data_IF_612622618709
#
_entry.id   IF_612622618709
#
_cell.length_a   1.000
_cell.length_b   1.000
_cell.length_c   1.000
_cell.angle_alpha   90.00
_cell.angle_beta   90.00
_cell.angle_gamma   90.00
#
_symmetry.space_group_name_H-M   'P 1'
#
loop_
_entity.id
_entity.type
_entity.pdbx_description
1 polymer ?
#
# COMPACT_ATOMS: atom_id res chain seq x y z
N UNK A 1 -37.48 -15.63 72.27
CA UNK A 1 -36.80 -14.77 71.76
C UNK A 1 -35.50 -15.75 70.67
N UNK A 2 -35.63 -15.98 69.82
CA UNK A 2 -34.35 -16.47 69.17
C UNK A 2 -34.03 -15.29 68.49
N UNK A 3 -32.74 -14.89 68.62
CA UNK A 3 -31.66 -14.47 68.05
C UNK A 3 -30.78 -15.01 66.60
N UNK A 4 -31.31 -14.97 65.78
CA UNK A 4 -30.73 -15.51 64.77
C UNK A 4 -29.90 -14.80 63.86
N UNK A 5 -28.21 -14.95 64.08
CA UNK A 5 -27.18 -13.85 63.26
C UNK A 5 -27.14 -14.31 62.34
N UNK A 6 -27.53 -12.85 61.48
CA UNK A 6 -27.31 -13.28 60.26
C UNK A 6 -25.90 -12.96 60.15
N UNK A 7 -24.91 -14.23 59.49
CA UNK A 7 -24.01 -14.61 59.10
C UNK A 7 -23.77 -13.59 57.79
N UNK A 8 -22.81 -12.85 57.94
CA UNK A 8 -22.66 -11.74 57.01
C UNK A 8 -21.45 -12.24 55.82
N UNK A 9 -21.44 -13.50 54.92
CA UNK A 9 -20.74 -13.97 54.15
C UNK A 9 -21.29 -13.16 52.70
N UNK A 10 -21.26 -12.32 52.60
CA UNK A 10 -21.54 -11.98 51.41
C UNK A 10 -20.48 -11.01 50.11
N UNK A 11 -19.08 -10.56 50.62
CA UNK A 11 -18.31 -10.27 50.11
C UNK A 11 -17.07 -10.38 50.19
N UNK A 12 -16.37 -11.71 49.69
CA UNK A 12 -15.09 -12.49 49.34
C UNK A 12 -13.97 -11.04 48.77
N UNK A 13 -13.38 -10.05 49.88
CA UNK A 13 -12.17 -9.34 49.12
C UNK A 13 -11.51 -10.19 48.23
N UNK A 14 -11.02 -11.40 48.54
CA UNK A 14 -9.95 -12.27 47.54
C UNK A 14 -10.26 -12.49 46.32
N UNK A 15 -11.73 -12.53 45.82
CA UNK A 15 -12.53 -13.28 44.66
C UNK A 15 -12.47 -11.89 44.26
N UNK A 16 -13.05 -10.80 44.84
CA UNK A 16 -12.23 -9.44 44.38
C UNK A 16 -11.37 -8.99 43.93
N UNK A 17 -10.71 -9.20 44.22
CA UNK A 17 -9.05 -9.06 43.84
C UNK A 17 -8.59 -9.63 43.08
N UNK A 18 -9.14 -11.10 42.89
CA UNK A 18 -8.90 -12.06 41.79
C UNK A 18 -9.37 -11.94 40.34
N UNK A 19 -10.86 -11.10 40.43
CA UNK A 19 -11.67 -10.36 39.45
C UNK A 19 -10.86 -9.24 38.75
N UNK A 20 -10.70 -8.21 39.73
CA UNK A 20 -9.55 -6.70 39.24
C UNK A 20 -8.53 -7.60 38.57
N UNK A 21 -7.50 -8.16 39.17
CA UNK A 21 -6.58 -9.03 38.51
C UNK A 21 -6.80 -8.93 37.35
N UNK A 22 -7.45 -9.82 37.06
CA UNK A 22 -7.92 -10.67 35.87
C UNK A 22 -8.12 -9.59 35.14
N UNK A 23 -8.94 -8.36 35.19
CA UNK A 23 -9.41 -7.67 34.54
C UNK A 23 -8.49 -6.55 34.23
N UNK A 24 -7.16 -6.31 34.80
CA UNK A 24 -6.64 -5.40 34.85
C UNK A 24 -5.00 -6.51 33.41
N UNK A 25 -5.43 -7.76 34.01
CA UNK A 25 -4.57 -8.42 32.91
C UNK A 25 -5.11 -8.63 31.27
N UNK A 26 -6.55 -8.40 31.44
CA UNK A 26 -6.81 -9.09 30.15
C UNK A 26 -7.02 -7.63 29.44
N UNK A 27 -7.32 -6.47 30.15
CA UNK A 27 -7.43 -5.25 29.79
C UNK A 27 -5.46 -4.24 29.22
N UNK A 28 -4.97 -4.86 29.80
CA UNK A 28 -3.47 -4.62 29.13
C UNK A 28 -2.74 -5.58 28.23
N UNK A 29 -3.54 -6.87 27.81
CA UNK A 29 -3.54 -7.55 27.13
C UNK A 29 -4.33 -7.21 25.64
N UNK A 30 -5.11 -6.46 25.49
CA UNK A 30 -6.41 -5.92 24.48
C UNK A 30 -5.77 -4.39 24.07
N UNK A 31 -4.92 -3.57 25.52
CA UNK A 31 -4.05 -2.87 25.10
C UNK A 31 -3.02 -3.10 24.28
N UNK A 32 -2.48 -3.91 24.50
CA UNK A 32 -0.94 -4.66 23.31
C UNK A 32 -1.56 -4.95 22.58
N UNK A 33 -2.61 -5.58 21.95
CA UNK A 33 -3.23 -6.52 20.76
C UNK A 33 -3.50 -4.79 19.83
N UNK A 34 -4.17 -4.01 20.69
CA UNK A 34 -4.49 -2.85 19.65
C UNK A 34 -3.06 -1.96 19.51
N UNK A 35 -2.29 -2.07 19.89
CA UNK A 35 -1.08 -1.28 19.65
C UNK A 35 0.03 -1.99 18.68
N UNK A 36 0.11 -3.14 19.04
CA UNK A 36 0.54 -3.99 17.57
C UNK A 36 0.19 -4.92 17.44
N UNK A 37 -1.56 -4.57 17.35
CA UNK A 37 -1.62 -5.14 15.61
C UNK A 37 -1.41 -4.66 14.40
N UNK A 38 -1.38 -3.38 14.34
CA UNK A 38 -0.75 -2.49 12.92
C UNK A 38 0.51 -2.94 12.79
N UNK A 39 1.54 -3.92 13.46
CA UNK A 39 3.05 -3.78 13.38
C UNK A 39 3.00 -5.25 13.03
N UNK A 40 2.00 -6.33 13.38
CA UNK A 40 2.00 -7.46 13.38
C UNK A 40 1.84 -7.80 11.50
N UNK A 41 1.07 -6.98 11.04
CA UNK A 41 0.87 -6.83 9.68
C UNK A 41 2.16 -7.43 8.40
N UNK A 42 2.52 -8.45 8.66
CA UNK A 42 3.56 -8.89 7.94
C UNK A 42 3.42 -8.49 6.50
N UNK A 43 4.43 -7.60 5.50
CA UNK A 43 4.14 -6.91 4.25
C UNK A 43 3.33 -8.55 3.04
N UNK A 44 3.17 -9.46 3.67
CA UNK A 44 2.75 -10.61 3.18
C UNK A 44 1.02 -10.94 2.92
N UNK A 45 0.65 -9.60 2.49
CA UNK A 45 -0.54 -8.93 2.53
C UNK A 45 -1.26 -8.97 1.09
N UNK A 46 0.02 -9.40 -0.54
CA UNK A 46 -0.78 -9.80 -1.26
C UNK A 46 -0.55 -8.45 -1.68
N UNK A 47 -0.13 -7.20 -1.04
CA UNK A 47 -0.56 -5.83 -1.64
C UNK A 47 0.88 -5.62 -2.87
N UNK A 48 0.11 -4.14 -3.67
CA UNK A 48 0.91 -3.40 -4.72
C UNK A 48 2.02 -2.21 -3.57
N UNK A 49 2.88 -2.85 -2.93
CA UNK A 49 3.60 -1.98 -2.18
C UNK A 49 4.76 -2.55 -2.02
N UNK A 50 5.93 -1.44 -1.53
CA UNK A 50 7.37 -1.55 -1.70
C UNK A 50 8.14 -2.79 -0.32
N UNK A 51 7.36 -3.37 0.54
CA UNK A 51 7.50 -4.20 1.26
C UNK A 51 6.86 -5.76 0.62
N UNK A 52 5.85 -5.83 -0.67
CA UNK A 52 5.52 -6.89 -0.49
C UNK A 52 6.29 -7.75 -1.32
N UNK A 53 6.20 -8.97 -1.11
CA UNK A 53 6.72 -10.12 -1.77
C UNK A 53 5.88 -10.63 -2.72
N UNK A 54 4.74 -10.86 -3.06
CA UNK A 54 3.57 -10.95 -3.62
C UNK A 54 3.87 -10.20 -5.27
N UNK A 55 3.26 -10.83 -5.58
CA UNK A 55 3.17 -10.77 -7.76
C UNK A 55 3.28 -9.00 -8.51
N UNK A 56 2.13 -8.71 -7.28
CA UNK A 56 2.11 -7.31 -7.35
C UNK A 56 3.18 -5.87 -6.49
N UNK A 57 3.56 -6.95 -5.94
CA UNK A 57 4.51 -5.85 -4.92
C UNK A 57 5.99 -5.41 -5.54
N UNK A 58 6.69 -4.98 -4.35
CA UNK A 58 7.56 -3.80 -5.20
C UNK A 58 9.32 -4.26 -4.55
N UNK A 59 9.15 -5.05 -3.39
CA UNK A 59 10.20 -5.38 -2.79
C UNK A 59 11.76 -5.80 -2.95
N UNK A 60 11.38 -6.68 -4.40
CA UNK A 60 12.61 -7.04 -5.03
C UNK A 60 13.29 -5.89 -5.66
N UNK A 61 12.80 -4.87 -5.98
CA UNK A 61 12.95 -3.66 -6.87
C UNK A 61 13.88 -3.31 -5.58
N UNK A 62 13.06 -2.85 -4.31
CA UNK A 62 13.58 -2.22 -3.12
C UNK A 62 14.84 -2.68 -3.02
N UNK A 63 15.18 -4.01 -2.84
CA UNK A 63 16.33 -4.74 -2.41
C UNK A 63 17.36 -4.39 -3.79
N UNK A 64 16.92 -4.42 -4.75
CA UNK A 64 17.99 -4.10 -6.09
C UNK A 64 18.65 -2.89 -6.02
N UNK A 65 17.92 -2.01 -5.19
CA UNK A 65 18.48 -0.01 -5.81
C UNK A 65 18.92 0.00 -4.15
N UNK A 66 18.82 -0.69 -3.08
CA UNK A 66 19.67 -1.24 -1.60
C UNK A 66 20.93 -1.52 -2.40
N UNK A 67 20.80 -2.47 -3.26
CA UNK A 67 22.40 -3.14 -3.75
C UNK A 67 22.92 -2.38 -4.37
N UNK A 68 22.42 -1.65 -5.08
CA UNK A 68 23.23 -0.71 -6.21
C UNK A 68 23.51 0.91 -5.49
N UNK A 69 23.26 1.33 -4.24
CA UNK A 69 23.88 1.83 -3.36
C UNK A 69 23.18 3.07 -2.80
N UNK A 70 22.03 2.98 -3.74
CA UNK A 70 21.33 3.71 -3.00
C UNK A 70 20.94 3.87 -1.36
N UNK A 71 20.63 4.53 -0.82
CA UNK A 71 19.67 4.74 0.80
C UNK A 71 18.44 5.00 0.42
N UNK A 72 17.59 3.95 0.80
CA UNK A 72 15.86 3.98 0.60
C UNK A 72 15.58 3.92 2.11
N UNK A 73 14.88 4.79 2.02
CA UNK A 73 13.66 5.13 3.08
C UNK A 73 12.35 4.65 2.69
N UNK A 74 11.70 3.73 3.55
CA UNK A 74 10.53 2.93 3.46
C UNK A 74 9.39 3.53 4.34
N UNK A 75 8.57 4.31 3.53
CA UNK A 75 7.39 5.74 4.26
C UNK A 75 5.99 5.03 4.11
N UNK A 76 5.25 4.48 5.14
CA UNK A 76 3.86 4.41 5.30
C UNK A 76 2.91 5.67 5.93
N UNK A 77 3.92 6.66 5.69
CA UNK A 77 2.80 7.70 6.03
C UNK A 77 3.65 9.30 5.32
N UNK A 78 2.52 10.15 5.18
CA UNK A 78 3.01 11.45 4.41
C UNK A 78 3.70 12.54 5.57
N UNK A 79 5.34 12.00 6.01
CA UNK A 79 6.12 13.04 6.50
C UNK A 79 7.16 13.85 5.25
N UNK A 80 7.03 14.70 5.08
CA UNK A 80 7.95 15.50 4.26
C UNK A 80 9.14 15.62 5.08
N UNK A 81 10.33 14.84 4.00
CA UNK A 81 11.68 15.05 4.44
C UNK A 81 12.07 15.82 2.98
N UNK A 82 12.85 16.84 3.34
CA UNK A 82 13.05 17.59 2.41
C UNK A 82 15.01 17.30 2.71
N UNK A 83 15.76 16.16 2.50
CA UNK A 83 17.06 16.28 2.39
C UNK A 83 17.82 17.24 1.54
N UNK A 84 18.21 18.43 1.92
CA UNK A 84 19.11 19.27 1.37
C UNK A 84 20.24 18.45 0.97
N UNK A 85 20.75 17.51 1.33
CA UNK A 85 21.97 17.42 0.72
C UNK A 85 22.47 15.95 -0.41
N UNK A 86 20.85 15.78 -0.95
CA UNK A 86 20.89 14.92 -1.76
C UNK A 86 19.64 14.76 -2.64
N UNK A 87 19.67 14.54 -3.79
CA UNK A 87 19.04 14.02 -5.47
C UNK A 87 17.94 13.41 -4.69
N UNK A 88 16.82 13.37 -4.43
CA UNK A 88 15.67 12.82 -3.97
C UNK A 88 14.65 12.25 -5.47
N UNK A 89 14.75 10.95 -4.94
CA UNK A 89 13.55 10.56 -5.96
C UNK A 89 12.53 9.96 -4.90
N UNK A 90 11.50 10.21 -4.63
CA UNK A 90 10.03 10.08 -4.56
C UNK A 90 9.42 9.41 -5.54
N UNK A 91 8.97 7.74 -4.45
CA UNK A 91 8.20 6.57 -5.62
C UNK A 91 7.13 6.47 -4.97
N UNK A 92 5.96 6.76 -5.28
CA UNK A 92 4.33 6.69 -5.25
C UNK A 92 4.45 5.07 -5.48
N UNK A 93 3.55 4.24 -4.92
CA UNK A 93 3.09 3.50 -5.17
C UNK A 93 1.56 3.26 -4.88
N UNK A 94 0.58 4.05 -5.12
CA UNK A 94 -0.80 4.53 -4.97
C UNK A 94 -1.48 2.91 -4.75
N UNK A 95 -2.71 2.69 -3.57
CA UNK A 95 -3.75 1.60 -3.95
C UNK A 95 -4.49 2.18 -4.99
N UNK A 96 -5.81 1.52 -4.95
CA UNK A 96 -7.01 1.56 -5.62
C UNK A 96 -7.94 2.22 -4.51
N UNK A 97 -7.71 2.12 -3.13
CA UNK A 97 -8.07 2.97 -2.32
C UNK A 97 -7.38 4.30 -1.98
N UNK A 98 -6.14 4.71 -2.45
CA UNK A 98 -5.15 5.66 -2.45
C UNK A 98 -6.40 7.04 -2.81
N UNK A 99 -6.25 7.66 -1.66
CA UNK A 99 -7.79 8.78 -1.98
C UNK A 99 -6.63 10.06 -2.46
N UNK A 100 -7.58 10.89 -3.53
CA UNK A 100 -7.36 11.95 -4.56
C UNK A 100 -6.33 12.88 -3.40
N UNK A 101 -6.45 13.09 -1.90
CA UNK A 101 -6.31 14.27 -1.20
C UNK A 101 -4.61 14.05 -0.72
N UNK A 102 -4.58 12.23 -0.59
CA UNK A 102 -3.26 12.04 -0.41
C UNK A 102 -2.01 12.05 -1.01
N UNK A 103 -2.73 12.28 -1.88
CA UNK A 103 -1.71 12.29 -3.94
C UNK A 103 -1.28 13.82 -3.63
N UNK A 104 -2.28 14.63 -3.26
CA UNK A 104 -1.77 16.19 -3.78
C UNK A 104 -0.92 16.27 -2.16
N UNK A 105 -1.40 15.95 -1.04
CA UNK A 105 -0.35 16.24 -0.52
C UNK A 105 0.91 15.88 -0.64
N UNK A 106 0.98 14.58 -1.09
CA UNK A 106 3.00 14.38 -1.79
C UNK A 106 3.38 15.29 -2.43
N UNK A 107 2.49 15.28 -3.25
CA UNK A 107 2.74 16.39 -4.24
C UNK A 107 3.85 17.76 -3.70
N UNK A 108 2.63 17.83 -3.00
CA UNK A 108 2.59 19.41 -2.02
C UNK A 108 4.33 19.24 -1.29
N UNK A 109 4.44 18.25 -0.40
CA UNK A 109 5.48 17.70 0.36
C UNK A 109 6.72 17.85 -0.10
N UNK A 110 6.65 17.29 -1.26
CA UNK A 110 7.93 16.92 -1.90
C UNK A 110 8.59 18.24 -2.71
N UNK A 111 7.66 19.00 -2.77
CA UNK A 111 8.63 20.44 -3.71
C UNK A 111 8.54 20.33 -4.87
N UNK A 112 9.69 20.53 -5.48
CA UNK A 112 10.15 20.82 -6.78
C UNK A 112 11.23 19.22 -7.82
N UNK A 113 11.27 18.37 -6.17
CA UNK A 113 11.66 17.04 -6.30
C UNK A 113 11.21 16.52 -7.52
N UNK A 114 11.92 15.24 -8.11
CA UNK A 114 11.19 14.20 -9.08
C UNK A 114 10.60 13.21 -8.25
N UNK A 115 9.28 13.00 -9.18
CA UNK A 115 8.37 11.93 -8.24
C UNK A 115 8.16 10.60 -9.50
N UNK A 116 8.26 9.75 -9.39
CA UNK A 116 7.58 8.42 -9.69
C UNK A 116 6.51 7.62 -9.63
N UNK A 117 5.67 7.85 -10.12
CA UNK A 117 3.92 7.47 -9.61
C UNK A 117 3.75 6.00 -10.47
N UNK A 118 3.97 5.11 -9.61
CA UNK A 118 3.38 3.53 -9.97
C UNK A 118 2.36 3.15 -9.45
N UNK A 119 0.84 3.44 -11.02
CA UNK A 119 -0.25 3.52 -10.86
C UNK A 119 -0.55 1.74 -10.60
N UNK A 120 -1.63 1.76 -9.99
CA UNK A 120 -1.92 0.47 -9.46
C UNK A 120 -2.77 -0.54 -11.02
N UNK A 121 -1.88 -1.78 -10.85
CA UNK A 121 -2.21 -2.18 -12.48
C UNK A 121 -3.11 -3.54 -12.17
N UNK A 122 -2.95 -4.04 -10.97
CA UNK A 122 -3.66 -5.54 -10.60
C UNK A 122 -4.28 -5.21 -8.97
N UNK A 123 -5.59 -5.50 -9.08
CA UNK A 123 -6.12 -6.02 -7.44
C UNK A 123 -5.72 -7.76 -7.20
N UNK A 124 -4.71 -7.83 -6.05
CA UNK A 124 -4.72 -9.49 -5.79
C UNK A 124 -5.71 -9.50 -4.63
N UNK A 125 -6.48 -10.30 -4.03
CA UNK A 125 -7.09 -10.79 -3.32
C UNK A 125 -7.31 -11.81 -2.85
N UNK A 126 -7.98 -12.04 -1.90
CA UNK A 126 -8.20 -14.01 -1.47
C UNK A 126 -9.93 -14.08 -1.81
N UNK A 127 -9.46 -15.41 -2.48
CA UNK A 127 -11.21 -15.91 -2.47
C UNK A 127 -11.55 -16.79 -1.29
N UNK A 128 -12.81 -16.52 -0.74
CA UNK A 128 -12.85 -17.49 0.62
C UNK A 128 -12.91 -18.79 0.36
N UNK A 129 -11.78 -19.90 0.86
CA UNK A 129 -11.76 -21.46 0.48
C UNK A 129 -10.67 -21.59 -0.81
N UNK A 130 -10.05 -20.47 -1.39
CA UNK A 130 -9.34 -20.71 -2.85
C UNK A 130 -8.01 -20.71 -1.94
N UNK A 131 -7.31 -19.47 -1.15
CA UNK A 131 -6.55 -19.52 -0.76
C UNK A 131 -5.68 -20.57 -0.14
N UNK A 132 -4.09 -20.67 -1.39
CA UNK A 132 -3.41 -22.18 -1.02
C UNK A 132 -2.90 -22.30 0.63
N UNK A 133 -2.41 -21.25 0.80
CA UNK A 133 -1.41 -20.78 2.41
C UNK A 133 -2.65 -19.58 2.89
N UNK A 134 -2.09 -19.66 4.44
CA UNK A 134 -2.61 -18.37 5.23
C UNK A 134 -1.33 -17.30 4.64
N UNK A 135 -1.86 -16.00 4.37
CA UNK A 135 -1.75 -15.09 3.80
C UNK A 135 -0.99 -14.60 1.89
N UNK A 136 -1.77 -16.14 1.38
CA UNK A 136 -1.73 -15.85 -0.26
C UNK A 136 -2.36 -15.78 -0.91
N UNK A 137 -2.39 -14.39 -1.56
CA UNK A 137 -3.58 -14.19 -2.85
C UNK A 137 -4.00 -14.98 -3.60
N UNK A 138 -5.67 -15.69 -3.86
CA UNK A 138 -6.04 -16.49 -4.54
C UNK A 138 -6.39 -16.06 -5.86
N UNK A 139 -6.13 -14.59 -6.18
CA UNK A 139 -6.81 -14.21 -7.45
C UNK A 139 -6.08 -12.83 -8.20
N UNK A 140 -5.61 -12.49 -8.44
CA UNK A 140 -5.86 -11.04 -9.35
C UNK A 140 -6.55 -10.33 -10.83
N UNK A 141 -7.01 -9.28 -10.74
CA UNK A 141 -7.10 -8.62 -11.86
C UNK A 141 -6.92 -7.78 -12.55
N UNK A 142 -6.93 -8.02 -13.47
CA UNK A 142 -6.32 -6.44 -14.15
C UNK A 142 -7.45 -4.96 -14.06
N UNK A 143 -7.11 -4.50 -13.32
CA UNK A 143 -8.13 -2.97 -13.17
C UNK A 143 -7.24 -1.90 -13.26
N UNK A 144 -8.04 -1.01 -13.94
CA UNK A 144 -7.78 0.24 -14.56
C UNK A 144 -7.50 1.22 -13.32
N UNK A 145 -6.22 1.91 -13.47
CA UNK A 145 -6.58 2.66 -12.38
C UNK A 145 -7.45 4.06 -12.62
N UNK A 146 -8.11 4.42 -11.44
CA UNK A 146 -9.01 5.61 -11.35
C UNK A 146 -7.79 6.93 -11.57
N UNK A 147 -8.23 7.68 -12.12
CA UNK A 147 -8.29 9.15 -12.97
C UNK A 147 -8.39 9.42 -12.40
N UNK A 148 -8.57 9.64 -10.86
CA UNK A 148 -8.53 10.58 -9.42
C UNK A 148 -7.22 10.43 -9.01
N UNK A 149 -6.44 9.26 -9.62
CA UNK A 149 -4.95 9.23 -8.41
C UNK A 149 -4.13 10.24 -9.64
N UNK A 150 -4.22 10.59 -10.82
CA UNK A 150 -3.64 11.86 -11.19
C UNK A 150 -4.43 13.29 -11.30
N UNK A 151 -3.96 13.71 -10.40
CA UNK A 151 -4.86 15.51 -9.98
C UNK A 151 -4.68 16.31 -11.43
N UNK A 152 -6.13 16.37 -11.72
CA UNK A 152 -5.63 17.80 -12.50
C UNK A 152 -4.31 19.26 -12.95
N UNK A 153 -4.51 19.44 -12.00
CA UNK A 153 -3.71 20.81 -11.47
C UNK A 153 -1.87 20.25 -11.78
N UNK A 154 -1.81 18.76 -11.98
CA UNK A 154 -0.35 18.13 -12.10
C UNK A 154 -0.06 17.72 -14.07
N UNK A 155 -1.49 16.72 -14.05
CA UNK A 155 -1.24 15.80 -14.79
C UNK A 155 -2.11 16.55 -16.38
N UNK A 156 -3.41 17.73 -16.09
CA UNK A 156 -4.11 18.20 -16.73
C UNK A 156 -5.40 17.07 -17.06
N UNK A 157 -6.19 16.92 -17.96
CA UNK A 157 -7.65 16.21 -18.18
C UNK A 157 -6.65 14.89 -18.93
N UNK A 158 -6.79 13.89 -17.80
CA UNK A 158 -6.46 12.49 -18.62
C UNK A 158 -7.36 11.55 -18.59
N UNK A 159 -7.09 11.16 -19.25
CA UNK A 159 -8.06 9.60 -19.57
C UNK A 159 -7.42 8.23 -19.69
N UNK A 160 -7.48 7.43 -18.88
CA UNK A 160 -7.68 6.08 -18.59
C UNK A 160 -8.21 4.81 -19.24
N UNK A 161 -7.85 4.16 -20.24
CA UNK A 161 -8.22 3.32 -20.89
C UNK A 161 -7.53 2.07 -21.38
N UNK A 162 -8.29 1.10 -21.86
CA UNK A 162 -7.87 -0.20 -22.24
C UNK A 162 -7.53 0.33 -24.15
N UNK A 163 -6.23 -0.46 -24.60
CA UNK A 163 -6.33 -0.65 -26.10
C UNK A 163 -6.16 -2.41 -26.58
N UNK A 164 -6.19 -3.05 -27.29
CA UNK A 164 -6.15 -4.06 -27.96
C UNK A 164 -4.47 -3.99 -27.99
N UNK A 165 -3.32 -4.85 -27.94
CA UNK A 165 -2.50 -5.28 -28.73
C UNK A 165 -2.42 -5.63 -29.52
N UNK A 166 -1.95 -4.50 -30.71
CA UNK A 166 -1.63 -4.90 -32.26
C UNK A 166 -0.22 -4.73 -32.51
N UNK A 167 0.49 -6.01 -33.35
CA UNK A 167 1.28 -5.80 -33.99
C UNK A 167 2.54 -5.06 -33.63
N UNK A 168 2.83 -5.49 -32.18
CA UNK A 168 4.29 -5.12 -31.48
C UNK A 168 4.56 -3.61 -31.56
N UNK A 169 3.12 -2.83 -31.46
CA UNK A 169 3.16 -1.23 -31.02
C UNK A 169 3.36 -0.61 -30.44
N UNK A 170 3.59 -0.99 -29.40
CA UNK A 170 4.06 -0.74 -27.59
C UNK A 170 5.58 -0.52 -27.66
N UNK A 171 6.32 0.48 -28.33
CA UNK A 171 7.63 0.89 -28.52
C UNK A 171 8.28 2.46 -28.13
N UNK A 172 9.10 2.68 -27.72
CA UNK A 172 9.67 3.54 -26.70
C UNK A 172 11.36 4.05 -26.52
N UNK A 173 11.75 4.83 -25.78
CA UNK A 173 13.38 5.06 -24.92
C UNK A 173 12.52 5.77 -24.03
N UNK A 174 13.21 4.79 -23.15
CA UNK A 174 13.28 4.96 -21.47
C UNK A 174 14.54 4.83 -20.58
N UNK A 175 15.37 6.28 -20.27
CA UNK A 175 16.89 6.04 -19.89
C UNK A 175 17.78 5.69 -20.89
N UNK A 176 17.72 6.38 -22.10
CA UNK A 176 18.75 6.31 -23.30
C UNK A 176 18.44 4.56 -23.94
N UNK A 177 17.49 3.87 -23.48
CA UNK A 177 17.62 2.36 -24.44
C UNK A 177 15.75 2.30 -24.64
N UNK A 178 16.15 1.70 -25.80
CA UNK A 178 15.04 1.43 -26.72
C UNK A 178 14.22 0.01 -25.82
N UNK A 179 12.70 0.18 -25.40
CA UNK A 179 12.21 -0.57 -24.88
C UNK A 179 10.72 -0.91 -25.57
N UNK A 180 10.35 -2.29 -26.03
CA UNK A 180 9.38 -2.67 -26.31
C UNK A 180 8.36 -3.77 -25.66
N UNK A 181 7.71 -3.55 -25.62
CA UNK A 181 6.90 -4.37 -24.37
C UNK A 181 5.86 -5.60 -25.68
N UNK A 182 6.42 -6.57 -24.69
CA UNK A 182 6.47 -8.22 -25.31
C UNK A 182 5.19 -8.64 -24.99
N UNK A 183 4.09 -8.86 -25.99
CA UNK A 183 2.90 -9.61 -26.01
C UNK A 183 1.82 -9.07 -24.46
N UNK A 184 1.39 -8.11 -24.65
CA UNK A 184 0.23 -7.97 -23.44
C UNK A 184 -1.06 -8.16 -24.16
N UNK A 185 -1.72 -9.63 -23.14
CA UNK A 185 -3.33 -9.85 -24.29
C UNK A 185 -3.90 -8.12 -24.25
N UNK A 186 -3.48 -7.21 -23.15
CA UNK A 186 -4.61 -6.27 -22.75
C UNK A 186 -3.59 -4.87 -22.37
N UNK A 187 -3.23 -3.62 -23.26
CA UNK A 187 -2.78 -2.81 -23.06
C UNK A 187 -3.54 -1.92 -21.66
N UNK A 188 -2.88 -1.25 -20.60
CA UNK A 188 -3.58 -0.10 -20.19
C UNK A 188 -3.11 0.98 -20.68
N UNK A 189 -3.76 2.11 -21.30
CA UNK A 189 -2.94 3.39 -21.46
C UNK A 189 -3.82 4.32 -20.79
N UNK A 190 -2.51 5.44 -21.00
CA UNK A 190 -3.23 6.62 -20.29
C UNK A 190 -2.95 7.86 -21.76
N UNK A 191 -4.03 8.83 -21.39
CA UNK A 191 -3.84 9.74 -22.77
C UNK A 191 -4.54 11.08 -22.00
N UNK A 192 -3.71 12.04 -22.51
CA UNK A 192 -4.08 13.64 -21.79
C UNK A 192 -2.82 14.60 -22.83
N UNK A 193 -2.90 15.72 -22.92
CA UNK A 193 -2.57 16.56 -23.85
C UNK A 193 -1.44 17.24 -22.98
N UNK A 194 -0.92 17.15 -21.52
CA UNK A 194 -0.16 17.60 -20.80
C UNK A 194 0.82 16.21 -20.33
N UNK A 195 0.68 15.61 -21.39
CA UNK A 195 1.65 14.00 -20.83
C UNK A 195 2.55 13.79 -22.07
N UNK A 196 3.67 13.89 -21.79
CA UNK A 196 4.95 13.47 -22.81
C UNK A 196 5.29 11.26 -22.78
N UNK A 197 4.83 11.10 -24.00
CA UNK A 197 4.42 9.47 -23.78
C UNK A 197 5.84 9.43 -24.36
N UNK A 198 6.27 8.70 -23.24
CA UNK A 198 7.76 7.70 -23.55
C UNK A 198 7.83 6.45 -23.96
N UNK A 199 6.40 5.79 -24.40
CA UNK A 199 5.67 4.57 -25.08
C UNK A 199 4.54 5.10 -25.22
N UNK A 200 4.84 4.66 -26.83
CA UNK A 200 3.17 4.90 -27.50
C UNK A 200 2.55 3.22 -28.13
N UNK A 201 1.72 2.98 -27.80
CA UNK A 201 0.78 1.81 -28.89
C UNK A 201 0.12 2.56 -29.61
N UNK A 202 0.57 2.22 -30.78
CA UNK A 202 -0.09 2.49 -32.04
C UNK A 202 -1.12 1.69 -32.45
#
# INVERSE_FOLDING_TARGET
MSDTTATTDGFNPRLIAAVVAIGIIAFVALWALIALGPQVSSGNDGGGHALSKAAPGYAGIVDLVERAGADVDLRRRVDPAQYDDYEQLVILTPTMRTRPEEMKELFVAQGDAPILVVLPKWAAGTIPGQAPKPGWVSGGFAVLPPARLLPEEYFGKVRIGRAKWANDNARGRVGGREISLVDPAQLHTITGDGLDPLITAA
#
